data_IF_070302852872
#
_entry.id   IF_070302852872
#
_cell.length_a   1.000
_cell.length_b   1.000
_cell.length_c   1.000
_cell.angle_alpha   90.00
_cell.angle_beta   90.00
_cell.angle_gamma   90.00
#
_symmetry.space_group_name_H-M   'P 1'
#
loop_
_entity.id
_entity.type
_entity.pdbx_description
1 polymer ?
#
# COMPACT_ATOMS: atom_id res chain seq x y z
N UNK A 1 -6.91 5.49 21.44
CA UNK A 1 -5.89 5.14 20.99
C UNK A 1 -5.12 4.89 21.96
N UNK A 2 -4.04 3.65 21.60
CA UNK A 2 -2.93 3.57 22.71
C UNK A 2 -1.51 4.72 22.14
N UNK A 3 -0.62 5.39 23.09
CA UNK A 3 0.66 5.93 22.92
C UNK A 3 1.33 4.79 22.02
N UNK A 4 1.22 3.72 22.20
CA UNK A 4 2.24 2.99 21.08
C UNK A 4 2.22 3.12 19.83
N UNK A 5 0.43 2.78 19.85
CA UNK A 5 0.07 2.70 18.28
C UNK A 5 -0.07 4.51 17.89
N UNK A 6 -0.14 5.27 18.36
CA UNK A 6 -0.22 6.11 18.18
C UNK A 6 1.17 7.03 17.33
N UNK A 7 2.13 6.70 18.03
CA UNK A 7 3.37 7.01 17.70
C UNK A 7 3.85 6.07 16.53
N UNK A 8 3.42 4.73 16.94
CA UNK A 8 3.79 4.42 15.16
C UNK A 8 2.72 4.66 14.11
N UNK A 9 1.70 5.61 14.38
CA UNK A 9 1.04 5.76 12.72
C UNK A 9 2.29 7.62 12.88
N UNK A 10 2.31 7.88 13.77
CA UNK A 10 2.99 8.93 13.76
C UNK A 10 4.17 9.27 12.78
N UNK A 11 5.26 8.03 13.08
CA UNK A 11 6.07 7.67 12.56
C UNK A 11 6.19 7.06 10.97
N UNK A 12 4.69 6.51 10.83
CA UNK A 12 4.68 6.37 9.35
C UNK A 12 4.50 7.91 8.07
N UNK A 13 3.44 8.71 9.26
CA UNK A 13 3.26 9.92 8.57
C UNK A 13 4.52 10.34 8.37
N UNK A 14 5.87 10.60 9.12
CA UNK A 14 6.83 11.44 8.97
C UNK A 14 7.55 10.60 7.71
N UNK A 15 7.38 9.54 8.09
CA UNK A 15 8.42 8.41 6.49
C UNK A 15 7.45 8.80 5.10
N UNK A 16 6.16 9.18 5.42
CA UNK A 16 5.29 9.90 3.57
C UNK A 16 5.83 10.94 3.27
N UNK A 17 6.33 11.63 4.05
CA UNK A 17 6.82 13.11 3.54
C UNK A 17 8.62 13.04 3.04
N UNK A 18 9.26 12.15 3.26
CA UNK A 18 10.03 12.26 2.49
C UNK A 18 10.81 11.65 1.43
N UNK A 19 11.51 12.35 0.42
CA UNK A 19 11.62 12.43 -0.61
C UNK A 19 11.61 10.36 -1.14
N UNK A 20 12.52 10.35 -0.43
CA UNK A 20 12.58 8.54 -0.96
C UNK A 20 11.16 7.91 -0.77
N UNK A 21 10.57 7.57 0.02
CA UNK A 21 9.10 7.46 0.04
C UNK A 21 8.26 7.46 -1.09
N UNK A 22 7.83 8.85 -1.78
CA UNK A 22 7.58 9.33 -3.16
C UNK A 22 7.98 8.90 -4.27
N UNK A 23 8.91 8.76 -4.17
CA UNK A 23 9.78 8.14 -5.33
C UNK A 23 9.59 6.94 -5.21
N UNK A 24 9.69 5.90 -4.35
CA UNK A 24 9.38 4.59 -3.92
C UNK A 24 7.92 4.00 -4.79
N UNK A 25 6.87 5.22 -4.08
CA UNK A 25 5.46 4.94 -4.43
C UNK A 25 5.31 5.34 -6.25
N UNK A 26 6.57 6.04 -6.77
CA UNK A 26 5.91 6.16 -8.25
C UNK A 26 6.64 4.97 -8.62
N UNK A 27 7.63 4.45 -8.47
CA UNK A 27 7.98 3.10 -8.92
C UNK A 27 7.30 2.28 -9.05
N UNK A 28 6.58 1.75 -8.02
CA UNK A 28 5.77 0.67 -7.65
C UNK A 28 4.57 1.04 -8.32
N UNK A 29 3.80 2.32 -8.46
CA UNK A 29 3.03 2.65 -9.56
C UNK A 29 3.44 2.12 -10.98
N UNK A 30 3.75 2.31 -11.33
CA UNK A 30 4.98 2.30 -12.71
C UNK A 30 4.59 0.77 -12.57
N UNK A 31 5.20 -0.16 -11.38
CA UNK A 31 5.71 -1.42 -11.70
C UNK A 31 3.58 -2.48 -12.02
N UNK A 32 3.02 -1.65 -10.98
CA UNK A 32 1.75 -1.74 -11.13
C UNK A 32 0.92 -2.06 -12.05
N UNK A 33 1.46 -0.91 -13.22
CA UNK A 33 0.69 -0.70 -14.45
C UNK A 33 1.32 -1.73 -15.67
N UNK A 34 2.89 -2.01 -15.75
CA UNK A 34 3.10 -2.99 -16.30
C UNK A 34 2.94 -4.78 -15.67
N UNK A 35 2.81 -4.69 -14.67
CA UNK A 35 2.07 -5.91 -14.37
C UNK A 35 0.20 -6.48 -14.54
N UNK A 36 -0.20 -5.11 -14.83
CA UNK A 36 -1.35 -5.35 -14.61
C UNK A 36 -1.89 -5.48 -16.60
N UNK A 37 -0.69 -5.55 -17.10
CA UNK A 37 -1.21 -5.27 -19.06
C UNK A 37 -1.66 -6.46 -18.58
N UNK A 38 -2.55 -6.74 -19.87
CA UNK A 38 -3.13 -7.73 -20.36
C UNK A 38 -2.36 -8.28 -21.45
N UNK A 39 -1.91 -7.97 -22.23
CA UNK A 39 -1.52 -7.92 -23.12
C UNK A 39 0.42 -9.36 -22.69
N UNK A 40 0.75 -8.47 -21.66
CA UNK A 40 1.81 -9.37 -20.48
C UNK A 40 1.48 -10.81 -19.83
N UNK A 41 -0.05 -10.87 -20.33
CA UNK A 41 -0.27 -12.23 -19.45
C UNK A 41 -0.48 -13.53 -20.20
N UNK A 42 0.39 -14.64 -19.54
CA UNK A 42 0.51 -15.76 -20.76
C UNK A 42 -0.83 -16.73 -20.38
N UNK A 43 -0.79 -16.88 -18.98
CA UNK A 43 -1.67 -18.22 -19.15
C UNK A 43 -2.26 -17.80 -17.66
N UNK A 44 -3.46 -18.48 -16.91
CA UNK A 44 -3.73 -18.90 -15.74
C UNK A 44 -3.36 -18.58 -14.92
N UNK A 45 -2.20 -19.27 -14.33
CA UNK A 45 -1.19 -19.39 -13.08
C UNK A 45 -0.08 -17.74 -13.46
N UNK A 46 -0.33 -17.47 -14.01
CA UNK A 46 0.52 -16.04 -14.41
C UNK A 46 -0.43 -15.10 -14.17
N UNK A 47 -1.76 -14.96 -14.53
CA UNK A 47 -2.98 -14.48 -14.03
C UNK A 47 -3.03 -13.92 -12.54
N UNK A 48 -2.99 -15.52 -11.82
CA UNK A 48 -3.40 -15.99 -10.45
C UNK A 48 -1.72 -15.03 -9.82
N UNK A 49 -0.36 -15.05 -10.24
CA UNK A 49 0.09 -14.71 -9.82
C UNK A 49 1.15 -12.93 -10.10
N UNK A 50 -0.01 -12.29 -10.76
CA UNK A 50 -0.03 -11.18 -10.81
C UNK A 50 -1.17 -10.32 -10.22
N UNK A 51 -2.21 -11.36 -9.78
CA UNK A 51 -2.74 -11.11 -9.11
C UNK A 51 -2.66 -10.76 -7.50
N UNK A 52 -1.53 -11.09 -7.22
CA UNK A 52 -1.22 -11.62 -5.83
C UNK A 52 0.05 -10.23 -5.88
N UNK A 53 0.38 -10.04 -6.58
CA UNK A 53 1.60 -9.23 -6.92
C UNK A 53 1.01 -7.84 -6.61
N UNK A 54 -0.40 -7.57 -7.43
CA UNK A 54 -1.17 -6.71 -7.26
C UNK A 54 -1.88 -6.02 -6.64
N UNK A 55 -2.14 -7.24 -5.80
CA UNK A 55 -2.79 -7.21 -4.36
C UNK A 55 -1.73 -6.54 -2.87
N UNK A 56 -0.52 -6.66 -3.46
CA UNK A 56 0.29 -6.23 -2.31
C UNK A 56 0.94 -4.84 -2.67
N UNK A 57 1.11 -4.65 -3.76
CA UNK A 57 1.50 -3.62 -4.18
C UNK A 57 0.09 -2.31 -4.00
N UNK A 58 -1.28 -2.54 -4.41
CA UNK A 58 -1.99 -1.81 -3.69
C UNK A 58 -2.01 -1.18 -2.90
N UNK A 59 -1.89 -2.43 -1.58
CA UNK A 59 -1.38 -2.13 0.09
C UNK A 59 -0.69 -1.22 0.05
N UNK A 60 0.30 -1.37 -0.58
CA UNK A 60 1.90 -0.39 -0.20
C UNK A 60 1.32 1.28 -0.72
N UNK A 61 0.95 1.16 -1.67
CA UNK A 61 0.11 2.03 -2.44
C UNK A 61 -0.36 3.37 -2.44
N UNK A 62 -1.27 2.54 -1.57
CA UNK A 62 -2.82 3.13 -0.89
C UNK A 62 -2.28 3.47 0.55
N UNK A 63 -1.14 2.97 1.44
CA UNK A 63 -0.42 2.60 2.60
C UNK A 63 -1.18 4.35 3.25
N UNK A 64 -0.62 5.42 2.76
CA UNK A 64 -0.54 6.53 3.31
C UNK A 64 -2.28 7.25 3.51
N UNK A 65 -2.87 6.94 2.59
CA UNK A 65 -4.46 7.56 2.56
C UNK A 65 -4.98 6.56 3.72
N UNK A 66 -4.68 5.03 3.38
CA UNK A 66 -5.11 4.07 4.71
C UNK A 66 -4.60 4.52 6.18
N UNK A 67 -3.79 5.11 6.43
CA UNK A 67 -3.23 5.47 7.82
C UNK A 67 -3.73 7.09 8.30
N UNK A 68 -3.79 7.89 7.45
CA UNK A 68 -4.28 8.79 7.38
C UNK A 68 -6.01 8.86 7.80
N UNK A 69 -6.54 8.31 6.85
CA UNK A 69 -8.13 7.31 7.22
C UNK A 69 -8.04 7.22 8.42
N UNK A 70 -7.36 6.32 9.14
CA UNK A 70 -7.70 5.96 10.34
C UNK A 70 -7.35 6.46 11.37
N UNK A 71 -6.33 6.83 11.12
CA UNK A 71 -5.95 8.48 12.60
C UNK A 71 -7.47 9.69 12.55
N UNK A 72 -7.77 9.83 11.71
CA UNK A 72 -8.89 11.10 11.19
C UNK A 72 -10.26 10.75 11.75
N UNK A 73 -10.41 9.54 11.62
CA UNK A 73 -12.15 8.43 11.73
C UNK A 73 -11.43 8.14 13.23
N UNK A 74 -10.50 7.85 13.88
CA UNK A 74 -10.48 6.88 15.32
C UNK A 74 -10.89 5.71 15.16
N UNK A 75 -10.58 5.12 13.51
CA UNK A 75 -11.35 3.21 13.38
C UNK A 75 -9.94 2.66 13.99
N UNK A 76 -11.03 1.53 14.17
CA UNK A 76 -10.48 0.37 14.25
C UNK A 76 -8.94 0.03 13.08
N UNK A 77 -7.99 -0.23 13.97
CA UNK A 77 -6.84 -0.26 13.92
C UNK A 77 -6.66 -1.58 13.02
N UNK A 78 -7.02 -2.91 13.15
CA UNK A 78 -7.51 -4.28 12.19
C UNK A 78 -7.48 -4.13 11.25
N UNK A 79 -8.39 -2.65 11.02
CA UNK A 79 -9.17 -2.74 9.30
C UNK A 79 -7.72 -2.26 8.34
N UNK A 80 -6.78 -1.68 8.37
CA UNK A 80 -5.68 -1.68 7.42
C UNK A 80 -5.27 -2.87 7.23
N UNK A 81 -4.83 -4.15 7.86
CA UNK A 81 -4.27 -5.05 7.44
C UNK A 81 -5.35 -6.25 6.76
N UNK A 82 -5.13 -6.27 5.32
CA UNK A 82 -6.03 -7.40 4.20
C UNK A 82 -5.24 -8.54 4.62
N UNK A 83 -6.10 -8.85 5.41
CA UNK A 83 -6.23 -10.46 5.83
C UNK A 83 -7.22 -11.00 5.11
#
# INVERSE_FOLDING_TARGET
MDKAIEQYYDNLQDMFMTAGWKGLIEELSANALHINSVDATKDNEDLYFRKGQLNILSFIINLESTIDHIQKEGSDESIWFPV
#
